data_IF_290240733010
#
_entry.id   IF_290240733010
#
_cell.length_a   1.000
_cell.length_b   1.000
_cell.length_c   1.000
_cell.angle_alpha   90.00
_cell.angle_beta   90.00
_cell.angle_gamma   90.00
#
_symmetry.space_group_name_H-M   'P 1'
#
loop_
_entity.id
_entity.type
_entity.pdbx_description
1 polymer ?
#
# COMPACT_ATOMS: atom_id res chain seq x y z
N UNK A 1 -62.04 -30.98 34.28
CA UNK A 1 -62.30 -29.81 33.68
C UNK A 1 -61.11 -28.58 34.40
N UNK A 2 -59.82 -28.32 33.99
CA UNK A 2 -59.68 -28.80 32.45
C UNK A 2 -58.11 -28.81 32.53
N UNK A 3 -57.67 -29.66 32.37
CA UNK A 3 -56.02 -29.87 31.53
C UNK A 3 -55.70 -29.03 30.59
N UNK A 4 -54.86 -27.75 31.16
CA UNK A 4 -54.15 -26.90 30.22
C UNK A 4 -52.77 -27.72 29.42
N UNK A 5 -53.36 -27.61 28.18
CA UNK A 5 -52.22 -28.27 27.45
C UNK A 5 -50.88 -27.11 26.79
N UNK A 6 -49.51 -27.59 26.45
CA UNK A 6 -48.27 -27.80 25.41
C UNK A 6 -48.54 -26.70 25.12
N UNK A 7 -47.99 -25.79 24.35
CA UNK A 7 -46.50 -25.62 23.65
C UNK A 7 -45.15 -24.60 23.70
N UNK A 8 -44.04 -25.27 23.55
CA UNK A 8 -42.76 -24.76 23.42
C UNK A 8 -42.66 -25.07 21.99
N UNK A 9 -43.28 -24.01 21.02
CA UNK A 9 -42.55 -23.90 20.11
C UNK A 9 -41.63 -23.79 19.37
N UNK A 10 -40.29 -24.16 18.71
CA UNK A 10 -39.27 -23.88 18.78
C UNK A 10 -38.98 -22.95 17.62
N UNK A 11 -38.07 -22.03 17.59
CA UNK A 11 -37.01 -21.35 16.45
C UNK A 11 -37.14 -21.54 15.20
N UNK A 12 -37.46 -20.01 14.34
CA UNK A 12 -37.32 -20.33 12.86
C UNK A 12 -37.04 -18.97 12.82
N UNK A 13 -36.02 -17.99 13.26
CA UNK A 13 -35.24 -16.79 12.18
C UNK A 13 -35.70 -17.10 10.64
N UNK A 14 -36.23 -15.84 10.37
CA UNK A 14 -36.77 -15.03 9.12
C UNK A 14 -35.19 -14.91 8.07
N UNK A 15 -34.56 -16.49 7.68
CA UNK A 15 -34.04 -16.04 7.10
C UNK A 15 -33.70 -15.26 5.78
N UNK A 16 -32.89 -14.12 5.76
CA UNK A 16 -33.02 -13.13 4.77
C UNK A 16 -32.64 -14.07 3.12
N UNK A 17 -33.52 -14.48 2.11
CA UNK A 17 -33.25 -15.05 1.37
C UNK A 17 -32.89 -14.14 -0.16
N UNK A 18 -32.19 -15.34 -0.95
CA UNK A 18 -31.78 -14.88 -2.36
C UNK A 18 -32.21 -15.20 -3.40
N UNK A 19 -32.85 -14.84 -4.35
CA UNK A 19 -33.28 -15.84 -5.79
C UNK A 19 -32.08 -15.86 -6.27
N UNK A 20 -31.80 -17.10 -6.69
CA UNK A 20 -30.93 -17.40 -8.00
C UNK A 20 -31.39 -16.93 -9.37
N UNK A 21 -30.56 -16.00 -9.96
CA UNK A 21 -30.93 -15.26 -11.24
C UNK A 21 -30.59 -16.43 -12.67
N UNK A 22 -30.33 -17.86 -11.83
CA UNK A 22 -29.71 -18.68 -13.06
C UNK A 22 -31.22 -20.00 -13.30
N UNK A 23 -31.54 -19.95 -11.44
CA UNK A 23 -32.14 -21.63 -11.99
C UNK A 23 -33.63 -20.86 -10.83
N UNK A 24 -33.69 -19.41 -10.59
CA UNK A 24 -34.79 -19.22 -9.90
C UNK A 24 -34.94 -19.63 -8.57
N UNK A 25 -34.62 -20.95 -8.21
CA UNK A 25 -34.58 -21.28 -6.75
C UNK A 25 -34.30 -20.51 -5.77
N UNK A 26 -35.05 -19.93 -4.73
CA UNK A 26 -34.53 -19.39 -3.47
C UNK A 26 -33.79 -19.92 -2.36
N UNK A 27 -32.43 -19.25 -2.22
CA UNK A 27 -31.61 -20.07 -1.60
C UNK A 27 -31.33 -18.57 -0.34
N UNK A 28 -30.55 -19.58 1.31
CA UNK A 28 -30.48 -18.50 2.44
C UNK A 28 -29.47 -17.44 1.45
N UNK A 29 -28.84 -16.14 2.45
CA UNK A 29 -28.46 -15.47 2.07
C UNK A 29 -26.96 -15.51 2.36
N UNK A 30 -26.78 -16.41 2.98
CA UNK A 30 -25.16 -16.76 3.63
C UNK A 30 -24.42 -18.05 2.48
N UNK A 31 -25.44 -18.25 1.40
CA UNK A 31 -24.67 -18.76 0.21
C UNK A 31 -23.98 -18.68 -0.81
N UNK A 32 -22.76 -18.28 -0.84
CA UNK A 32 -22.32 -18.04 -2.00
C UNK A 32 -22.46 -18.45 -3.41
N UNK A 33 -22.88 -19.92 -3.39
CA UNK A 33 -22.82 -20.08 -4.87
C UNK A 33 -24.58 -21.14 -4.39
N UNK A 34 -25.10 -21.08 -5.46
CA UNK A 34 -26.71 -21.93 -5.77
C UNK A 34 -26.58 -23.25 -5.37
N UNK A 35 -26.82 -23.82 -4.53
CA UNK A 35 -26.91 -25.57 -4.20
C UNK A 35 -27.24 -26.40 -5.12
N UNK A 36 -27.87 -25.77 -6.25
CA UNK A 36 -29.40 -26.07 -7.43
C UNK A 36 -28.20 -26.09 -8.73
N UNK A 37 -27.57 -25.29 -8.99
CA UNK A 37 -27.03 -24.70 -10.40
C UNK A 37 -25.48 -24.22 -10.36
N UNK A 38 -24.98 -24.41 -9.16
CA UNK A 38 -23.40 -23.83 -9.09
C UNK A 38 -23.25 -22.69 -9.25
N UNK A 39 -24.16 -21.84 -9.84
CA UNK A 39 -24.03 -20.40 -10.19
C UNK A 39 -23.81 -19.64 -9.00
N UNK A 40 -23.00 -18.51 -8.62
CA UNK A 40 -22.03 -17.63 -8.19
C UNK A 40 -23.89 -16.64 -7.67
N UNK A 41 -24.11 -16.65 -6.42
CA UNK A 41 -25.01 -16.29 -6.00
C UNK A 41 -24.35 -14.92 -5.54
N UNK A 42 -22.96 -14.61 -4.55
CA UNK A 42 -22.72 -13.26 -3.99
C UNK A 42 -21.31 -13.48 -5.00
N UNK A 43 -20.41 -12.24 -5.25
CA UNK A 43 -19.41 -12.35 -5.38
C UNK A 43 -18.24 -12.58 -4.31
N UNK A 44 -17.19 -13.57 -5.17
CA UNK A 44 -16.45 -14.21 -3.52
C UNK A 44 -15.77 -13.10 -2.79
N UNK A 45 -15.81 -13.50 -1.71
CA UNK A 45 -14.80 -12.59 -0.18
C UNK A 45 -13.21 -12.56 -1.20
N UNK A 46 -12.88 -10.92 -1.35
CA UNK A 46 -11.70 -11.01 -2.01
C UNK A 46 -10.69 -12.41 -1.16
N UNK A 47 -10.37 -12.93 -1.87
CA UNK A 47 -9.24 -14.10 -1.32
C UNK A 47 -8.10 -13.38 -0.56
N UNK A 48 -7.74 -13.45 0.68
CA UNK A 48 -7.05 -12.99 1.64
C UNK A 48 -5.81 -13.93 1.84
N UNK A 49 -5.33 -14.21 0.36
CA UNK A 49 -4.40 -15.04 0.05
C UNK A 49 -2.94 -13.88 0.39
N UNK A 50 -2.17 -15.12 1.71
CA UNK A 50 -1.13 -14.09 2.23
C UNK A 50 -0.24 -13.63 1.09
N UNK A 51 -0.19 -14.55 0.21
CA UNK A 51 0.85 -13.95 -1.31
C UNK A 51 0.16 -11.93 -1.98
N UNK A 52 -1.24 -11.91 -1.58
CA UNK A 52 -1.88 -10.59 -2.19
C UNK A 52 -1.42 -9.95 -1.34
N UNK A 53 -1.63 -10.08 0.06
CA UNK A 53 -1.31 -8.84 1.19
C UNK A 53 -0.17 -8.79 1.13
N UNK A 54 1.12 -9.81 0.82
CA UNK A 54 2.87 -9.24 1.12
C UNK A 54 2.52 -8.33 -0.09
N UNK A 55 2.01 -8.74 -1.07
CA UNK A 55 2.19 -7.61 -2.26
C UNK A 55 1.53 -6.09 -2.06
N UNK A 56 0.91 -6.22 -1.28
CA UNK A 56 0.10 -4.97 -1.25
C UNK A 56 0.95 -4.14 0.17
N UNK A 57 2.18 -4.71 0.46
CA UNK A 57 2.69 -4.28 1.84
C UNK A 57 4.43 -3.96 1.17
N UNK A 58 4.64 -4.64 -0.14
CA UNK A 58 6.23 -4.75 -0.63
C UNK A 58 5.27 -3.09 -1.74
N UNK A 59 4.55 -3.26 -1.97
CA UNK A 59 3.89 -1.98 -3.20
C UNK A 59 4.25 -0.73 -2.28
N UNK A 60 3.68 -0.75 -0.83
CA UNK A 60 2.95 0.49 -0.61
C UNK A 60 4.76 0.49 0.15
N UNK A 61 6.07 -0.02 0.39
CA UNK A 61 7.26 0.20 0.70
C UNK A 61 7.38 0.93 -0.47
N UNK A 62 7.52 0.49 -1.46
CA UNK A 62 8.38 0.94 -3.13
C UNK A 62 7.74 2.15 -3.43
N UNK A 63 6.61 2.61 -4.04
CA UNK A 63 6.08 3.82 -4.19
C UNK A 63 5.49 4.76 -3.12
N UNK A 64 6.07 5.68 -2.57
CA UNK A 64 5.35 6.63 -2.25
C UNK A 64 5.01 7.75 -3.41
N UNK A 65 3.77 7.93 -3.26
CA UNK A 65 2.63 8.42 -2.94
C UNK A 65 1.51 7.16 -2.91
N UNK A 66 1.43 6.28 -3.02
CA UNK A 66 0.28 4.84 -3.83
C UNK A 66 -0.46 4.51 -2.04
N UNK A 67 -0.01 4.85 -0.77
CA UNK A 67 -0.54 4.57 0.34
C UNK A 67 -1.86 5.43 0.50
N UNK A 68 -2.74 6.13 -0.26
CA UNK A 68 -3.59 7.09 -0.28
C UNK A 68 -4.62 6.59 -0.78
N UNK A 69 -4.47 5.56 -1.92
CA UNK A 69 -4.97 5.22 -3.00
C UNK A 69 -6.17 4.49 -1.98
N UNK A 70 -5.89 3.03 -1.54
CA UNK A 70 -6.33 2.05 -0.61
C UNK A 70 -7.43 2.61 0.77
N UNK A 71 -6.23 3.81 1.68
CA UNK A 71 -6.78 4.24 2.09
C UNK A 71 -8.44 5.33 2.43
N UNK A 72 -8.19 5.61 1.18
CA UNK A 72 -9.51 6.84 0.91
C UNK A 72 -10.61 5.72 0.63
N UNK A 73 -9.93 4.19 -0.16
CA UNK A 73 -11.63 3.05 -1.06
C UNK A 73 -11.67 2.47 0.96
N UNK A 74 -10.83 1.98 1.58
CA UNK A 74 -11.39 1.41 2.97
C UNK A 74 -11.93 2.33 3.73
N UNK A 75 -11.65 3.72 3.90
CA UNK A 75 -12.42 5.03 4.44
C UNK A 75 -14.35 4.96 4.23
N UNK A 76 -14.27 4.74 3.02
CA UNK A 76 -15.89 4.52 2.41
C UNK A 76 -16.35 3.02 2.53
N UNK A 77 -15.46 2.08 3.45
CA UNK A 77 -16.25 0.99 3.64
C UNK A 77 -17.60 1.03 4.69
N UNK A 78 -18.37 0.48 4.63
CA UNK A 78 -19.69 0.59 5.58
C UNK A 78 -19.30 -0.15 6.65
N UNK A 79 -18.57 -0.97 6.82
CA UNK A 79 -18.58 -1.53 8.39
C UNK A 79 -17.18 -0.67 9.12
N UNK A 80 -17.61 -0.83 10.25
CA UNK A 80 -16.41 0.16 11.19
C UNK A 80 -15.11 -0.18 11.10
N UNK A 81 -14.96 -1.57 10.77
CA UNK A 81 -13.04 -2.14 10.72
C UNK A 81 -12.73 -1.92 9.06
N UNK A 82 -13.49 -1.40 8.25
CA UNK A 82 -12.99 -1.20 7.13
C UNK A 82 -12.75 0.42 7.52
N UNK A 83 -13.07 1.09 7.87
CA UNK A 83 -12.44 2.56 8.27
C UNK A 83 -11.46 2.82 9.12
N UNK A 84 -11.50 2.10 9.73
CA UNK A 84 -10.46 1.58 10.88
C UNK A 84 -9.07 1.29 10.27
N UNK A 85 -9.38 0.37 9.26
CA UNK A 85 -7.76 0.14 8.57
C UNK A 85 -7.91 0.85 7.47
N UNK A 86 -8.68 1.93 7.15
CA UNK A 86 -8.20 3.06 6.45
C UNK A 86 -7.66 4.15 6.75
N UNK A 87 -7.90 4.49 8.12
CA UNK A 87 -7.58 5.43 9.09
C UNK A 87 -5.78 5.24 9.46
N UNK A 88 -5.77 3.71 9.80
CA UNK A 88 -4.49 3.25 10.53
C UNK A 88 -3.53 3.62 9.31
N UNK A 89 -3.55 3.00 8.02
CA UNK A 89 -3.12 3.64 6.59
C UNK A 89 -2.68 4.66 6.79
N UNK A 90 -3.29 5.92 6.28
CA UNK A 90 -3.72 6.99 6.22
C UNK A 90 -2.16 7.57 6.94
N UNK A 91 -2.67 7.28 8.68
CA UNK A 91 -1.64 8.14 9.49
C UNK A 91 -0.49 7.53 9.59
N UNK A 92 -0.30 5.85 9.43
CA UNK A 92 1.36 5.19 8.72
C UNK A 92 1.77 5.75 8.12
N UNK A 93 1.23 6.11 6.60
CA UNK A 93 1.71 6.66 5.65
C UNK A 93 2.35 8.19 5.55
N UNK A 94 1.77 9.23 7.00
CA UNK A 94 1.69 10.57 7.19
C UNK A 94 3.26 10.10 7.92
N UNK A 95 3.34 9.13 8.66
CA UNK A 95 4.22 9.34 9.87
C UNK A 95 5.73 9.01 8.80
N UNK A 96 5.62 8.35 8.34
CA UNK A 96 6.91 7.45 6.97
C UNK A 96 7.09 8.84 6.75
N UNK A 97 6.13 9.07 6.03
CA UNK A 97 6.24 10.46 4.96
C UNK A 97 7.67 11.72 5.84
N UNK A 98 6.51 12.17 7.32
CA UNK A 98 7.18 13.16 7.92
C UNK A 98 8.88 12.42 8.28
N UNK A 99 9.27 11.04 8.82
CA UNK A 99 10.75 10.36 8.99
C UNK A 99 11.03 10.57 8.01
N UNK A 100 10.41 9.97 6.59
CA UNK A 100 11.54 10.52 5.73
C UNK A 100 12.07 11.39 5.22
N UNK A 101 11.12 12.12 5.16
CA UNK A 101 11.86 13.99 5.04
C UNK A 101 12.69 14.48 5.60
N UNK A 102 12.94 14.28 7.58
CA UNK A 102 13.76 14.55 8.26
C UNK A 102 15.06 13.73 7.84
N UNK A 103 15.15 12.10 7.81
CA UNK A 103 16.13 11.51 7.50
C UNK A 103 16.54 11.73 6.22
N UNK A 104 16.05 12.10 5.03
CA UNK A 104 16.77 13.07 3.86
C UNK A 104 17.31 14.20 4.11
N UNK A 105 16.85 14.56 4.85
CA UNK A 105 17.34 15.91 5.25
C UNK A 105 18.90 15.80 5.78
N UNK A 106 19.02 15.30 6.84
CA UNK A 106 20.05 14.60 7.51
C UNK A 106 21.26 13.88 6.84
N UNK A 107 20.62 13.29 5.62
CA UNK A 107 21.36 12.44 4.66
C UNK A 107 22.13 13.76 4.07
N UNK A 108 21.21 14.38 3.33
CA UNK A 108 21.78 15.17 2.11
C UNK A 108 22.84 16.25 2.70
N UNK A 109 22.61 16.75 4.56
CA UNK A 109 23.73 17.03 4.83
C UNK A 109 24.98 16.91 5.00
N UNK A 110 24.79 15.17 5.48
CA UNK A 110 26.11 14.18 5.30
C UNK A 110 26.58 14.18 3.83
N UNK A 111 25.79 14.25 3.14
CA UNK A 111 26.34 13.73 1.23
C UNK A 111 27.56 15.27 1.33
N UNK A 112 26.87 16.88 1.80
CA UNK A 112 27.30 17.90 1.26
C UNK A 112 28.47 18.17 1.63
N UNK A 113 28.48 17.64 3.13
CA UNK A 113 29.92 18.18 3.71
C UNK A 113 30.83 17.11 3.55
N UNK A 114 30.73 16.21 3.29
CA UNK A 114 31.76 14.91 2.49
C UNK A 114 32.08 15.55 1.05
N UNK A 115 31.08 16.36 -0.01
CA UNK A 115 31.55 16.31 -1.14
C UNK A 115 32.12 18.02 -1.01
N UNK A 116 32.01 18.92 0.05
CA UNK A 116 32.33 20.08 -0.07
C UNK A 116 33.83 19.72 0.41
N UNK A 117 34.38 19.13 1.49
CA UNK A 117 35.55 18.63 1.95
C UNK A 117 36.25 18.34 0.91
N UNK A 118 35.90 17.65 -0.32
CA UNK A 118 36.96 16.75 -1.61
C UNK A 118 37.19 18.21 -2.36
N UNK A 119 35.69 18.42 -2.98
CA UNK A 119 35.80 19.96 -4.00
C UNK A 119 36.75 21.17 -3.70
N UNK A 120 36.23 21.59 -2.73
CA UNK A 120 37.23 22.86 -1.99
C UNK A 120 38.40 22.09 -1.18
N UNK A 121 38.67 20.79 -1.77
CA UNK A 121 40.46 20.83 -1.10
C UNK A 121 41.43 21.39 -2.28
N UNK A 122 41.96 22.16 -1.50
CA UNK A 122 43.22 22.56 -1.92
C UNK A 122 43.91 21.64 -3.06
N UNK A 123 44.15 19.93 -2.93
CA UNK A 123 44.87 19.24 -3.72
C UNK A 123 44.26 18.96 -5.37
N UNK A 124 42.92 19.00 -5.02
CA UNK A 124 41.91 19.10 -6.28
C UNK A 124 42.71 20.24 -7.66
N UNK A 125 42.26 21.12 -6.79
CA UNK A 125 42.30 22.57 -7.65
C UNK A 125 43.94 22.35 -7.91
N UNK A 126 45.03 22.08 -7.83
CA UNK A 126 45.67 22.29 -7.72
C UNK A 126 46.73 21.08 -9.09
N UNK A 127 46.50 20.34 -8.72
CA UNK A 127 46.25 19.01 -9.55
C UNK A 127 45.68 19.86 -10.93
N UNK A 128 44.52 20.04 -11.15
CA UNK A 128 43.97 20.49 -12.39
C UNK A 128 44.69 21.83 -12.43
N UNK A 129 45.46 22.74 -12.42
CA UNK A 129 46.10 23.54 -12.29
C UNK A 129 47.36 23.12 -13.22
N UNK A 130 47.95 22.26 -12.72
CA UNK A 130 49.25 21.47 -12.91
C UNK A 130 48.96 20.80 -13.96
N UNK A 131 47.75 20.11 -14.59
CA UNK A 131 47.45 19.14 -15.58
C UNK A 131 47.59 20.56 -16.82
N UNK A 132 46.82 21.63 -16.52
CA UNK A 132 46.22 22.25 -17.38
C UNK A 132 47.55 23.44 -18.25
N UNK A 133 48.57 23.60 -17.01
CA UNK A 133 49.68 24.16 -17.24
C UNK A 133 50.50 23.39 -18.33
N UNK A 134 50.63 21.93 -18.34
CA UNK A 134 51.19 20.53 -18.76
C UNK A 134 50.64 21.00 -20.85
N UNK A 135 49.04 20.93 -20.67
CA UNK A 135 48.61 21.01 -21.71
C UNK A 135 48.86 22.22 -22.24
N UNK A 136 48.94 22.86 -21.73
CA UNK A 136 49.36 24.78 -22.32
C UNK A 136 51.39 24.46 -22.77
N UNK A 137 51.64 24.02 -22.24
CA UNK A 137 52.78 23.66 -22.64
C UNK A 137 53.41 22.96 -23.86
N UNK A 138 52.59 21.96 -23.83
CA UNK A 138 52.55 21.11 -24.90
C UNK A 138 52.09 21.65 -26.10
N UNK A 139 50.90 22.09 -26.53
CA UNK A 139 50.28 23.19 -27.37
C UNK A 139 51.04 23.91 -27.90
N UNK A 140 51.97 24.83 -26.77
CA UNK A 140 52.88 25.87 -27.37
C UNK A 140 53.99 25.27 -27.67
N UNK A 141 54.68 24.30 -27.43
CA UNK A 141 55.33 23.36 -27.97
C UNK A 141 55.65 23.15 -29.64
N UNK A 142 54.40 22.38 -29.55
CA UNK A 142 54.08 22.36 -30.86
C UNK A 142 53.21 23.30 -32.16
N UNK A 143 53.57 24.36 -31.91
CA UNK A 143 53.29 25.17 -32.50
C UNK A 143 54.82 26.09 -32.74
N UNK A 144 55.69 25.93 -32.28
CA UNK A 144 56.69 26.12 -32.41
C UNK A 144 57.93 25.42 -33.18
#
# INVERSE_FOLDING_TARGET
MDSEQINVESQGNEAEAIICKACHKKNPTDFYFCPNCGKELKPKPLSTSIIKQLGIYLLSIFLPPLGLWPGIKYLKGVTANEKIVGAIAITLTLIVTIFSIWYTLELVKNFQSMLNDQLQSPVLRNSLNEQLKEQIENQYNFLK
#
